data_IF_555951923991
#
_entry.id   IF_555951923991
#
_cell.length_a   1.000
_cell.length_b   1.000
_cell.length_c   1.000
_cell.angle_alpha   90.00
_cell.angle_beta   90.00
_cell.angle_gamma   90.00
#
_symmetry.space_group_name_H-M   'P 1'
#
loop_
_entity.id
_entity.type
_entity.pdbx_description
1 polymer ?
#
# COMPACT_ATOMS: atom_id res chain seq x y z
N UNK A 1 5.63 -16.45 -2.99
CA UNK A 1 6.15 -14.52 -3.00
C UNK A 1 7.13 -14.21 -2.04
N UNK A 2 8.66 -13.98 -2.27
CA UNK A 2 9.81 -14.48 -1.51
C UNK A 2 9.81 -12.23 -1.76
N UNK A 3 10.87 -12.12 -0.77
CA UNK A 3 11.50 -10.32 -0.24
C UNK A 3 12.45 -10.14 -1.35
N UNK A 4 13.27 -11.31 -1.89
CA UNK A 4 14.06 -11.07 -3.11
C UNK A 4 13.27 -11.18 -4.21
N UNK A 5 12.45 -11.61 -4.78
CA UNK A 5 11.44 -11.71 -5.92
C UNK A 5 10.83 -10.19 -6.24
N UNK A 6 10.58 -9.54 -4.64
CA UNK A 6 9.64 -7.95 -4.57
C UNK A 6 10.49 -7.64 -4.97
N UNK A 7 12.02 -7.73 -4.15
CA UNK A 7 13.37 -6.27 -4.52
C UNK A 7 13.60 -6.54 -6.09
N UNK A 8 13.53 -7.28 -6.99
CA UNK A 8 13.97 -7.44 -7.88
C UNK A 8 13.19 -6.94 -8.82
N UNK A 9 11.82 -6.89 -8.76
CA UNK A 9 10.63 -6.24 -9.19
C UNK A 9 11.04 -5.11 -9.10
N UNK A 10 11.29 -4.32 -7.68
CA UNK A 10 11.55 -3.02 -7.46
C UNK A 10 13.21 -2.68 -8.26
N UNK A 11 13.77 -3.22 -8.44
CA UNK A 11 14.77 -2.97 -9.06
C UNK A 11 15.19 -2.69 -10.57
N UNK A 12 14.31 -3.82 -11.49
CA UNK A 12 14.07 -3.93 -12.38
C UNK A 12 12.70 -2.56 -13.01
N UNK A 13 11.26 -2.22 -12.15
CA UNK A 13 10.83 -1.20 -12.42
C UNK A 13 10.79 -0.21 -10.89
N UNK A 14 11.60 0.73 -10.96
CA UNK A 14 11.62 1.40 -9.69
C UNK A 14 10.31 1.96 -9.72
N UNK A 15 9.89 2.00 -8.39
CA UNK A 15 8.44 2.77 -8.03
C UNK A 15 8.72 4.17 -7.98
N UNK A 16 7.69 5.24 -8.15
CA UNK A 16 7.33 6.67 -8.23
C UNK A 16 8.00 6.87 -6.60
N UNK A 17 8.82 7.96 -6.67
CA UNK A 17 8.82 8.51 -5.60
C UNK A 17 8.19 9.02 -3.97
N UNK A 18 6.90 9.45 -4.73
CA UNK A 18 6.30 9.41 -3.62
C UNK A 18 4.66 8.61 -4.34
N UNK A 19 4.24 7.81 -3.02
CA UNK A 19 3.08 7.02 -3.53
C UNK A 19 2.04 7.35 -2.61
N UNK A 20 0.97 7.47 -2.61
CA UNK A 20 -0.10 7.68 -1.99
C UNK A 20 -0.92 6.13 -1.78
N UNK A 21 -0.69 5.75 -0.45
CA UNK A 21 -1.58 4.23 0.19
C UNK A 21 -2.93 4.32 0.04
N UNK A 22 -2.84 5.27 0.86
CA UNK A 22 -4.27 5.77 1.39
C UNK A 22 -4.47 6.91 1.43
N UNK A 23 -5.80 7.92 1.47
CA UNK A 23 -5.98 8.93 1.90
C UNK A 23 -5.22 10.02 3.23
N UNK A 24 -4.73 9.00 4.26
CA UNK A 24 -4.12 9.07 5.48
C UNK A 24 -2.97 8.93 5.41
N UNK A 25 -2.26 7.85 4.47
CA UNK A 25 -0.87 7.48 4.46
C UNK A 25 -0.24 7.67 3.32
N UNK A 26 0.76 8.41 3.26
CA UNK A 26 1.93 8.55 1.89
C UNK A 26 3.14 7.98 2.39
N UNK A 27 3.56 7.53 1.35
CA UNK A 27 4.97 7.41 1.35
C UNK A 27 5.63 8.15 0.32
N UNK A 28 6.71 8.95 0.85
CA UNK A 28 7.47 10.48 0.72
C UNK A 28 8.45 9.73 -0.18
N UNK A 29 9.17 9.13 0.39
CA UNK A 29 10.25 8.59 -0.45
C UNK A 29 10.13 7.01 -0.04
N UNK A 30 9.55 6.41 -1.63
CA UNK A 30 9.66 4.81 -1.83
C UNK A 30 11.01 4.45 -1.75
N UNK A 31 12.13 4.59 -1.64
CA UNK A 31 13.45 3.93 -1.67
C UNK A 31 14.05 4.09 -0.02
N UNK A 32 13.56 4.65 0.22
CA UNK A 32 13.84 4.81 1.24
C UNK A 32 13.29 3.65 2.76
N UNK A 33 12.06 4.02 2.08
CA UNK A 33 10.67 2.90 2.61
C UNK A 33 11.21 1.45 2.40
N UNK A 34 11.63 1.15 1.05
CA UNK A 34 11.79 -0.20 0.88
C UNK A 34 13.23 -0.94 1.59
N UNK A 35 14.05 0.10 1.73
CA UNK A 35 15.22 0.04 2.07
C UNK A 35 15.25 -0.10 3.50
N UNK A 36 14.32 0.57 4.47
CA UNK A 36 13.87 0.44 5.59
C UNK A 36 13.15 -0.96 6.17
N UNK A 37 12.36 -1.35 5.36
CA UNK A 37 11.75 -2.90 5.23
C UNK A 37 12.80 -4.02 4.74
N UNK A 38 13.42 -4.16 3.88
CA UNK A 38 14.51 -5.02 3.75
C UNK A 38 15.47 -5.15 4.66
N UNK A 39 16.29 -4.03 5.17
CA UNK A 39 16.89 -3.87 6.46
C UNK A 39 16.06 -4.80 7.46
N UNK A 40 15.07 -4.29 8.05
CA UNK A 40 14.10 -4.51 9.42
C UNK A 40 14.03 -6.65 8.82
N UNK A 41 13.71 -6.91 7.80
CA UNK A 41 13.42 -8.30 7.27
C UNK A 41 14.91 -9.10 7.35
N UNK A 42 15.77 -8.43 7.20
CA UNK A 42 17.46 -9.16 7.26
C UNK A 42 17.78 -9.33 8.58
N UNK A 43 17.29 -7.86 9.30
CA UNK A 43 17.68 -7.99 10.97
C UNK A 43 16.72 -8.81 11.83
N UNK A 44 15.88 -9.65 11.39
CA UNK A 44 14.48 -10.06 11.92
C UNK A 44 14.92 -11.56 12.15
N UNK A 45 15.35 -11.79 13.80
CA UNK A 45 15.60 -13.27 13.82
C UNK A 45 14.37 -14.50 14.02
N UNK A 46 13.38 -14.37 13.60
CA UNK A 46 12.14 -15.07 13.52
C UNK A 46 11.42 -15.13 11.81
N UNK A 47 10.22 -16.10 11.96
CA UNK A 47 9.86 -16.61 11.01
C UNK A 47 8.63 -15.11 10.02
N UNK A 48 9.85 -14.85 8.59
CA UNK A 48 9.38 -14.11 7.73
C UNK A 48 8.21 -13.38 7.59
N UNK A 49 7.17 -14.46 7.78
CA UNK A 49 5.72 -14.73 8.17
C UNK A 49 5.10 -13.78 8.88
N UNK A 50 5.75 -13.67 10.10
CA UNK A 50 5.86 -12.71 11.29
C UNK A 50 6.16 -11.51 11.85
N UNK A 51 7.26 -11.12 10.31
CA UNK A 51 7.53 -9.99 10.63
C UNK A 51 6.57 -8.74 9.96
N UNK A 52 6.75 -7.75 10.79
CA UNK A 52 5.80 -6.68 10.62
C UNK A 52 6.17 -5.70 9.54
N UNK A 53 7.58 -6.00 8.84
CA UNK A 53 7.93 -5.32 7.71
C UNK A 53 7.88 -6.37 6.52
N UNK A 54 7.30 -7.60 6.34
CA UNK A 54 7.39 -8.49 5.60
C UNK A 54 6.03 -8.06 5.31
N UNK A 55 4.63 -7.59 5.73
CA UNK A 55 3.32 -7.55 5.64
C UNK A 55 3.56 -6.16 5.03
N UNK A 56 4.22 -4.97 5.61
CA UNK A 56 4.01 -3.76 4.20
C UNK A 56 4.95 -4.14 3.04
N UNK A 57 5.89 -4.55 3.03
CA UNK A 57 6.16 -4.61 1.82
C UNK A 57 5.45 -5.40 0.71
N UNK A 58 4.51 -6.48 1.40
CA UNK A 58 3.91 -7.10 0.49
C UNK A 58 2.75 -6.45 -0.19
N UNK A 59 2.25 -5.86 1.07
CA UNK A 59 0.90 -4.92 0.85
C UNK A 59 1.19 -3.86 -0.25
N UNK A 60 2.63 -3.28 -0.01
CA UNK A 60 3.13 -2.27 -0.95
C UNK A 60 3.19 -2.48 -2.41
N UNK A 61 3.62 -4.31 -2.37
CA UNK A 61 3.67 -4.60 -4.10
C UNK A 61 2.49 -5.24 -4.48
N UNK A 62 1.72 -5.14 -3.83
CA UNK A 62 0.31 -5.84 -4.37
C UNK A 62 -0.18 -4.77 -4.78
N UNK A 63 -0.50 -3.40 -4.49
CA UNK A 63 -0.93 -2.07 -4.55
C UNK A 63 -0.03 -1.62 -5.97
N UNK A 64 1.05 -1.86 -5.77
CA UNK A 64 2.19 -1.06 -6.93
C UNK A 64 1.86 -2.00 -8.43
N UNK A 65 1.42 -3.59 -8.07
CA UNK A 65 1.06 -4.30 -9.27
C UNK A 65 -0.09 -3.88 -9.91
N UNK A 66 -0.92 -3.78 -8.94
CA UNK A 66 -2.15 -3.34 -8.72
C UNK A 66 -2.58 -1.87 -10.01
N UNK A 67 -1.62 -0.70 -9.47
CA UNK A 67 -1.32 0.46 -9.88
C UNK A 67 -1.02 -0.10 -11.62
N UNK A 68 -0.13 -0.18 -11.36
CA UNK A 68 0.77 -0.89 -13.30
C UNK A 68 0.02 -1.23 -13.68
N UNK A 69 -1.07 -2.24 -13.40
CA UNK A 69 -2.30 -2.72 -14.37
C UNK A 69 -3.54 -1.44 -14.83
N UNK A 70 -3.57 -0.54 -13.87
CA UNK A 70 -4.28 0.06 -13.84
C UNK A 70 -3.95 1.63 -14.79
N UNK A 71 -2.86 1.76 -14.62
CA UNK A 71 -1.99 3.15 -15.32
C UNK A 71 -1.70 2.29 -16.61
N UNK A 72 -2.42 0.94 -16.97
CA UNK A 72 -1.61 0.80 -18.32
C UNK A 72 -3.25 1.01 -19.29
N UNK A 73 -4.18 0.87 -18.03
CA UNK A 73 -5.69 1.09 -18.41
C UNK A 73 -6.16 2.72 -18.73
N UNK A 74 -5.67 3.38 -17.83
CA UNK A 74 -6.25 4.91 -17.51
C UNK A 74 -5.31 5.32 -18.38
N UNK A 75 -4.81 5.81 -19.37
CA UNK A 75 -4.05 6.63 -19.98
C UNK A 75 -5.02 7.23 -21.21
N UNK A 76 -6.49 6.79 -20.71
CA UNK A 76 -7.99 7.27 -21.64
C UNK A 76 -8.33 7.24 -20.18
N UNK A 77 -9.39 8.95 -20.10
CA UNK A 77 -10.15 8.97 -19.12
C UNK A 77 -9.55 9.85 -18.03
N UNK A 78 -9.38 11.15 -18.22
CA UNK A 78 -9.96 12.46 -16.94
C UNK A 78 -11.21 12.11 -16.93
N UNK A 79 -11.61 12.07 -15.49
CA UNK A 79 -12.79 12.98 -15.07
C UNK A 79 -12.83 12.19 -13.52
N UNK A 80 -13.49 13.54 -12.25
CA UNK A 80 -13.36 13.55 -11.25
C UNK A 80 -14.34 12.95 -10.19
N UNK A 81 -14.56 12.21 -9.09
CA UNK A 81 -15.70 11.95 -8.66
C UNK A 81 -15.89 12.74 -7.11
N UNK A 82 -16.84 13.68 -7.12
CA UNK A 82 -17.15 14.38 -6.11
C UNK A 82 -18.03 13.37 -5.35
N UNK A 83 -18.51 14.02 -3.77
CA UNK A 83 -19.72 13.50 -3.41
C UNK A 83 -20.14 12.39 -1.91
N UNK A 84 -20.01 13.21 -0.74
CA UNK A 84 -20.35 12.75 0.05
C UNK A 84 -21.27 11.10 0.49
N UNK A 85 -21.30 11.05 2.04
CA UNK A 85 -22.56 10.29 2.68
C UNK A 85 -22.38 10.43 3.94
N UNK A 86 -22.60 11.15 5.19
CA UNK A 86 -22.49 11.02 6.34
C UNK A 86 -23.64 10.00 7.10
N UNK A 87 -23.19 8.99 7.78
CA UNK A 87 -24.23 8.38 8.52
C UNK A 87 -24.05 8.30 9.74
N UNK A 88 -25.22 9.00 10.17
CA UNK A 88 -25.50 9.07 11.80
C UNK A 88 -26.34 7.95 11.38
N UNK A 89 -26.23 6.96 12.82
CA UNK A 89 -27.16 6.05 13.16
C UNK A 89 -27.08 5.37 14.83
N UNK A 90 -27.76 5.80 15.27
CA UNK A 90 -28.25 4.89 16.27
C UNK A 90 -29.27 5.44 17.19
N UNK A 91 -30.52 5.46 16.80
CA UNK A 91 -31.94 5.13 17.94
C UNK A 91 -31.47 4.22 18.66
N UNK A 92 -32.36 4.06 19.81
CA UNK A 92 -32.74 2.89 20.09
C UNK A 92 -33.86 3.17 21.60
N UNK A 93 -34.97 3.33 21.62
CA UNK A 93 -36.07 3.53 22.45
C UNK A 93 -36.06 2.54 23.77
N UNK A 94 -36.67 2.92 25.28
CA UNK A 94 -37.34 1.84 25.84
C UNK A 94 -38.08 3.04 26.76
N UNK A 95 -39.48 3.17 27.18
CA UNK A 95 -40.71 3.38 27.61
C UNK A 95 -40.45 3.29 29.40
N UNK A 96 -41.12 4.02 29.97
CA UNK A 96 -41.78 3.53 31.27
C UNK A 96 -42.45 5.15 32.01
#
# INVERSE_FOLDING_TARGET
MNHEEIKRYFEASPPPKEVRLTPWANITDTQVFLKSCYSTIQNFNGPTDRCPAWWHLRDFYILMKKTTQQTAVEKTEETPSDGITGEASSQVETAL
#
